data_IF_012345426847
#
_entry.id   IF_012345426847
#
_cell.length_a   1.000
_cell.length_b   1.000
_cell.length_c   1.000
_cell.angle_alpha   90.00
_cell.angle_beta   90.00
_cell.angle_gamma   90.00
#
_symmetry.space_group_name_H-M   'P 1'
#
loop_
_entity.id
_entity.type
_entity.pdbx_description
1 polymer ?
2 polymer ?
3 polymer ?
4 polymer ?
5 non-polymer ?
6 non-polymer ?
7 non-polymer ?
8 non-polymer ?
9 non-polymer ?
10 non-polymer ?
11 water ?
#
loop_
_entity_poly.entity_id
_entity_poly.type
_entity_poly.pdbx_seq_one_letter_code
_entity_poly.pdbx_strand_id
2 'polydeoxyribonucleotide' '(DC)(DG)(DG)(DC)(8OG)(DT)(DA)(DC)(DG)' ?
3 'polydeoxyribonucleotide/polyribonucleotide hybrid' '(DC)(DG)(DT)(DA)A' ?
4 'polydeoxyribonucleotide' '(DG)(DC)(DC)(DG)' ?
#
# COMPACT_ATOMS: atom_id res chain seq x y z
N UNK A 10 14.22 16.47 12.70
CA UNK A 10 13.59 15.47 11.85
C UNK A 10 14.11 14.05 12.18
N UNK A 11 13.27 13.24 12.82
CA UNK A 11 13.69 11.89 13.21
C UNK A 11 13.94 11.00 12.00
N UNK A 12 14.74 9.96 12.21
CA UNK A 12 15.21 9.14 11.10
C UNK A 12 14.15 8.17 10.59
N UNK A 13 13.23 7.73 11.43
CA UNK A 13 12.20 6.77 11.05
C UNK A 13 10.88 7.47 10.73
N UNK A 14 10.19 7.00 9.67
CA UNK A 14 8.96 7.67 9.28
C UNK A 14 7.87 7.57 10.34
N UNK A 15 7.88 6.52 11.18
CA UNK A 15 6.86 6.37 12.20
C UNK A 15 7.04 7.31 13.39
N UNK A 16 8.13 8.09 13.38
CA UNK A 16 8.41 9.07 14.42
C UNK A 16 7.94 10.47 14.08
N UNK A 17 7.29 10.66 12.94
CA UNK A 17 6.94 12.02 12.54
C UNK A 17 5.61 11.98 11.81
N UNK A 18 4.78 13.02 11.94
CA UNK A 18 3.52 13.04 11.19
C UNK A 18 3.78 13.32 9.72
N UNK A 19 3.12 12.55 8.85
CA UNK A 19 3.25 12.75 7.41
C UNK A 19 1.84 12.90 6.86
N UNK A 20 1.45 14.11 6.48
CA UNK A 20 0.11 14.32 5.96
C UNK A 20 0.01 13.85 4.52
N UNK A 21 -1.22 13.74 4.04
CA UNK A 21 -1.46 13.23 2.72
C UNK A 21 -1.00 14.21 1.66
N UNK A 22 -1.32 15.48 1.86
CA UNK A 22 -0.80 16.52 0.99
C UNK A 22 0.22 17.39 1.75
N UNK A 23 1.17 17.93 0.99
CA UNK A 23 2.33 18.51 1.64
C UNK A 23 2.91 19.61 0.74
N UNK A 24 4.16 19.99 1.02
CA UNK A 24 4.75 21.20 0.45
C UNK A 24 5.94 20.91 -0.45
N UNK A 25 6.15 19.65 -0.81
CA UNK A 25 7.32 19.27 -1.61
C UNK A 25 6.94 18.20 -2.62
N UNK A 26 5.76 18.34 -3.21
CA UNK A 26 5.16 17.28 -4.02
C UNK A 26 6.06 16.89 -5.19
N UNK A 27 6.55 17.89 -5.91
CA UNK A 27 7.38 17.61 -7.08
C UNK A 27 8.67 16.90 -6.72
N UNK A 28 9.31 17.35 -5.65
CA UNK A 28 10.57 16.75 -5.23
C UNK A 28 10.36 15.30 -4.79
N UNK A 29 9.31 15.05 -4.00
CA UNK A 29 9.07 13.68 -3.55
C UNK A 29 8.71 12.78 -4.73
N UNK A 30 7.96 13.29 -5.72
CA UNK A 30 7.58 12.44 -6.83
C UNK A 30 8.81 12.02 -7.64
N UNK A 31 9.78 12.92 -7.79
CA UNK A 31 11.01 12.61 -8.51
C UNK A 31 11.77 11.49 -7.82
N UNK A 32 11.94 11.59 -6.49
CA UNK A 32 12.67 10.57 -5.76
C UNK A 32 11.93 9.25 -5.79
N UNK A 33 10.60 9.30 -5.81
CA UNK A 33 9.85 8.07 -5.89
C UNK A 33 9.96 7.41 -7.25
N UNK A 34 10.18 8.17 -8.33
CA UNK A 34 10.51 7.53 -9.61
C UNK A 34 11.78 6.72 -9.49
N UNK A 35 12.82 7.30 -8.88
CA UNK A 35 14.07 6.57 -8.73
C UNK A 35 13.90 5.37 -7.81
N UNK A 36 13.06 5.48 -6.79
CA UNK A 36 12.81 4.33 -5.94
C UNK A 36 12.16 3.21 -6.71
N UNK A 37 11.13 3.55 -7.49
CA UNK A 37 10.42 2.55 -8.28
C UNK A 37 11.36 1.87 -9.27
N UNK A 38 12.20 2.67 -9.95
CA UNK A 38 13.14 2.10 -10.91
C UNK A 38 14.13 1.16 -10.23
N UNK A 39 14.60 1.55 -9.05
CA UNK A 39 15.45 0.66 -8.27
C UNK A 39 14.77 -0.68 -7.99
N UNK A 40 13.49 -0.65 -7.63
CA UNK A 40 12.77 -1.89 -7.39
C UNK A 40 12.67 -2.76 -8.63
N UNK A 41 12.48 -2.14 -9.79
CA UNK A 41 12.39 -2.92 -11.00
C UNK A 41 13.70 -3.64 -11.31
N UNK A 42 14.82 -3.15 -10.77
CA UNK A 42 16.12 -3.77 -10.95
C UNK A 42 16.52 -4.62 -9.75
N UNK A 43 15.62 -4.85 -8.80
CA UNK A 43 15.95 -5.65 -7.64
C UNK A 43 16.87 -4.99 -6.63
N UNK A 44 17.03 -3.67 -6.69
CA UNK A 44 17.92 -2.95 -5.77
C UNK A 44 17.09 -2.45 -4.59
N UNK A 45 16.79 -3.37 -3.67
CA UNK A 45 15.84 -3.04 -2.60
C UNK A 45 16.43 -2.04 -1.62
N UNK A 46 17.75 -2.03 -1.42
CA UNK A 46 18.33 -1.04 -0.53
C UNK A 46 18.19 0.37 -1.08
N UNK A 47 18.53 0.56 -2.35
CA UNK A 47 18.36 1.86 -2.99
C UNK A 47 16.89 2.27 -2.96
N UNK A 48 15.99 1.36 -3.31
CA UNK A 48 14.56 1.66 -3.26
C UNK A 48 14.20 2.25 -1.91
N UNK A 49 14.68 1.63 -0.82
CA UNK A 49 14.33 2.10 0.51
C UNK A 49 14.88 3.51 0.76
N UNK A 50 16.13 3.76 0.43
CA UNK A 50 16.68 5.08 0.67
C UNK A 50 15.92 6.15 -0.09
N UNK A 51 15.61 5.90 -1.38
CA UNK A 51 14.88 6.91 -2.13
C UNK A 51 13.47 7.08 -1.59
N UNK A 52 12.79 5.98 -1.22
CA UNK A 52 11.47 6.10 -0.57
C UNK A 52 11.55 6.91 0.72
N UNK A 53 12.54 6.61 1.56
CA UNK A 53 12.67 7.32 2.84
C UNK A 53 13.00 8.80 2.61
N UNK A 54 13.87 9.10 1.64
CA UNK A 54 14.20 10.49 1.36
C UNK A 54 12.96 11.25 0.88
N UNK A 55 12.19 10.65 -0.02
CA UNK A 55 10.94 11.25 -0.44
C UNK A 55 10.03 11.50 0.74
N UNK A 56 9.94 10.53 1.64
CA UNK A 56 9.02 10.66 2.76
C UNK A 56 9.43 11.78 3.71
N UNK A 57 10.74 11.98 3.90
CA UNK A 57 11.22 13.09 4.71
C UNK A 57 10.68 14.42 4.18
N UNK A 58 10.72 14.61 2.88
CA UNK A 58 10.23 15.85 2.29
C UNK A 58 8.74 16.00 2.49
N UNK A 59 7.99 14.90 2.45
CA UNK A 59 6.57 14.98 2.74
C UNK A 59 6.29 15.50 4.14
N UNK A 60 7.22 15.26 5.08
CA UNK A 60 7.03 15.59 6.49
C UNK A 60 7.47 17.01 6.83
N UNK A 61 8.10 17.70 5.89
CA UNK A 61 8.59 19.05 6.14
C UNK A 61 7.45 20.06 6.21
N UNK A 62 7.62 21.15 6.97
CA UNK A 62 6.53 22.09 7.18
C UNK A 62 6.40 23.13 6.09
N UNK A 63 7.31 23.15 5.11
CA UNK A 63 7.29 24.17 4.07
C UNK A 63 8.17 23.69 2.91
N UNK A 64 8.12 24.38 1.77
CA UNK A 64 8.89 23.92 0.62
C UNK A 64 10.40 24.06 0.80
N UNK A 65 11.14 23.06 0.33
CA UNK A 65 12.58 23.19 0.12
C UNK A 65 12.82 24.10 -1.06
N UNK A 66 13.54 25.21 -0.83
CA UNK A 66 13.88 26.14 -1.90
C UNK A 66 15.37 26.24 -2.15
N UNK A 67 16.21 25.80 -1.23
CA UNK A 67 17.65 25.90 -1.37
C UNK A 67 18.29 24.62 -0.86
N UNK A 68 19.43 24.26 -1.46
CA UNK A 68 20.08 23.01 -1.13
C UNK A 68 20.47 22.95 0.34
N UNK A 69 20.80 24.10 0.94
CA UNK A 69 21.22 24.11 2.33
C UNK A 69 20.14 23.58 3.26
N UNK A 70 18.87 23.69 2.87
CA UNK A 70 17.79 23.16 3.69
C UNK A 70 17.82 21.64 3.81
N UNK A 71 18.60 20.94 3.00
CA UNK A 71 18.72 19.49 3.13
C UNK A 71 19.75 19.08 4.17
N UNK A 72 20.59 20.02 4.59
CA UNK A 72 21.63 19.73 5.56
C UNK A 72 21.02 19.17 6.84
N UNK A 73 21.53 18.03 7.29
CA UNK A 73 21.04 17.44 8.50
C UNK A 73 19.77 16.63 8.35
N UNK A 74 19.15 16.62 7.17
CA UNK A 74 17.95 15.78 7.01
C UNK A 74 18.37 14.34 6.83
N UNK A 75 17.74 13.41 7.52
CA UNK A 75 18.10 12.00 7.33
C UNK A 75 17.73 11.51 5.94
N UNK A 76 18.56 10.60 5.45
CA UNK A 76 18.40 9.90 4.17
C UNK A 76 18.72 10.76 2.96
N UNK A 77 19.29 11.95 3.16
CA UNK A 77 19.79 12.77 2.06
C UNK A 77 21.30 12.74 2.04
N UNK A 78 21.84 12.03 1.08
CA UNK A 78 23.26 12.01 0.81
C UNK A 78 23.56 12.62 -0.53
N UNK A 79 24.67 12.19 -1.11
CA UNK A 79 25.12 12.82 -2.35
C UNK A 79 24.09 12.68 -3.45
N UNK A 80 23.51 11.49 -3.61
CA UNK A 80 22.66 11.20 -4.76
C UNK A 80 21.31 11.90 -4.63
N UNK A 81 20.60 11.70 -3.52
CA UNK A 81 19.30 12.34 -3.35
C UNK A 81 19.44 13.85 -3.34
N UNK A 82 20.53 14.37 -2.77
CA UNK A 82 20.70 15.83 -2.74
C UNK A 82 20.93 16.39 -4.14
N UNK A 83 21.65 15.63 -4.99
CA UNK A 83 21.89 16.08 -6.35
C UNK A 83 20.60 16.09 -7.16
N UNK A 84 19.74 15.10 -6.96
CA UNK A 84 18.43 15.11 -7.61
C UNK A 84 17.67 16.37 -7.25
N UNK A 85 17.63 16.70 -5.96
CA UNK A 85 16.90 17.89 -5.52
C UNK A 85 17.54 19.14 -6.09
N UNK A 86 18.87 19.21 -6.04
CA UNK A 86 19.60 20.38 -6.54
C UNK A 86 19.24 20.63 -8.00
N UNK A 87 19.24 19.58 -8.81
CA UNK A 87 18.91 19.76 -10.23
C UNK A 87 17.48 20.22 -10.42
N UNK A 88 16.54 19.68 -9.63
CA UNK A 88 15.17 20.12 -9.75
C UNK A 88 15.02 21.59 -9.35
N UNK A 89 15.75 22.00 -8.30
CA UNK A 89 15.66 23.39 -7.84
C UNK A 89 16.27 24.34 -8.87
N UNK A 90 17.35 23.91 -9.50
CA UNK A 90 18.10 24.74 -10.43
C UNK A 90 17.47 24.80 -11.82
N UNK A 91 16.87 23.71 -12.28
CA UNK A 91 16.42 23.60 -13.67
C UNK A 91 15.00 23.10 -13.84
N UNK A 92 14.30 22.74 -12.76
CA UNK A 92 12.96 22.23 -12.87
C UNK A 92 12.86 20.80 -13.34
N UNK A 93 13.98 20.14 -13.61
CA UNK A 93 14.03 18.78 -14.14
C UNK A 93 15.34 18.15 -13.70
N UNK A 94 15.32 16.85 -13.46
CA UNK A 94 16.51 16.07 -13.12
C UNK A 94 16.79 15.11 -14.26
N UNK A 95 17.97 15.20 -14.87
CA UNK A 95 18.22 14.43 -16.08
C UNK A 95 18.08 12.93 -15.83
N UNK A 96 18.58 12.45 -14.69
CA UNK A 96 18.48 11.03 -14.38
C UNK A 96 17.02 10.59 -14.31
N UNK A 97 16.19 11.40 -13.63
CA UNK A 97 14.78 11.07 -13.51
C UNK A 97 14.12 11.02 -14.87
N UNK A 98 14.39 12.03 -15.70
CA UNK A 98 13.78 12.05 -17.02
C UNK A 98 14.25 10.88 -17.85
N UNK A 99 15.53 10.53 -17.74
CA UNK A 99 16.06 9.36 -18.45
C UNK A 99 15.30 8.11 -18.07
N UNK A 100 15.09 7.89 -16.78
CA UNK A 100 14.31 6.75 -16.32
C UNK A 100 12.92 6.80 -16.91
N UNK A 101 12.26 7.95 -16.82
CA UNK A 101 10.87 8.07 -17.26
C UNK A 101 10.67 7.61 -18.70
N UNK A 102 11.55 8.03 -19.60
CA UNK A 102 11.32 7.70 -21.00
C UNK A 102 11.90 6.36 -21.39
N UNK A 103 12.59 5.67 -20.49
CA UNK A 103 13.26 4.43 -20.85
C UNK A 103 12.26 3.31 -21.09
N UNK A 104 12.57 2.48 -22.09
CA UNK A 104 11.71 1.36 -22.44
C UNK A 104 11.61 0.40 -21.27
N UNK A 105 12.71 0.19 -20.55
CA UNK A 105 12.71 -0.72 -19.42
C UNK A 105 11.74 -0.27 -18.34
N UNK A 106 11.84 1.00 -17.94
CA UNK A 106 10.96 1.51 -16.89
C UNK A 106 9.50 1.47 -17.32
N UNK A 107 9.20 1.97 -18.52
CA UNK A 107 7.80 2.03 -18.95
C UNK A 107 7.18 0.64 -19.03
N UNK A 108 7.94 -0.34 -19.53
CA UNK A 108 7.37 -1.68 -19.68
C UNK A 108 7.26 -2.40 -18.34
N UNK A 109 8.26 -2.27 -17.47
CA UNK A 109 8.18 -2.87 -16.15
C UNK A 109 7.03 -2.26 -15.35
N UNK A 110 6.82 -0.95 -15.47
CA UNK A 110 5.67 -0.33 -14.83
C UNK A 110 4.36 -0.88 -15.39
N UNK A 111 4.25 -0.95 -16.73
CA UNK A 111 3.04 -1.49 -17.34
C UNK A 111 2.76 -2.90 -16.85
N UNK A 112 3.78 -3.76 -16.86
CA UNK A 112 3.56 -5.17 -16.54
C UNK A 112 3.29 -5.37 -15.05
N UNK A 113 4.08 -4.73 -14.18
CA UNK A 113 3.88 -4.95 -12.74
C UNK A 113 2.56 -4.35 -12.24
N UNK A 114 1.99 -3.40 -12.97
CA UNK A 114 0.67 -2.88 -12.65
C UNK A 114 -0.42 -3.93 -12.84
N UNK A 115 -0.15 -4.99 -13.60
CA UNK A 115 -1.14 -6.05 -13.79
C UNK A 115 -1.30 -6.84 -12.51
N UNK A 116 -2.55 -7.08 -12.11
CA UNK A 116 -2.85 -7.96 -10.99
C UNK A 116 -2.42 -9.39 -11.33
N UNK A 117 -1.50 -9.95 -10.55
CA UNK A 117 -0.97 -11.26 -10.80
C UNK A 117 0.44 -11.26 -11.36
N UNK A 118 0.98 -10.09 -11.65
CA UNK A 118 2.31 -9.92 -12.22
C UNK A 118 3.18 -9.12 -11.27
N UNK A 119 4.27 -9.73 -10.79
CA UNK A 119 5.26 -9.03 -9.99
C UNK A 119 6.51 -8.69 -10.79
N UNK A 120 7.49 -8.14 -10.08
CA UNK A 120 8.74 -7.72 -10.74
C UNK A 120 9.39 -8.91 -11.45
N UNK A 121 9.46 -10.04 -10.77
CA UNK A 121 10.16 -11.19 -11.36
C UNK A 121 9.49 -11.64 -12.64
N UNK A 122 8.15 -11.68 -12.66
CA UNK A 122 7.47 -12.09 -13.88
C UNK A 122 7.64 -11.04 -14.98
N UNK A 123 7.42 -9.76 -14.64
CA UNK A 123 7.59 -8.68 -15.61
C UNK A 123 8.98 -8.69 -16.24
N UNK A 124 10.00 -8.90 -15.41
CA UNK A 124 11.37 -8.89 -15.89
C UNK A 124 11.60 -10.03 -16.88
N UNK A 125 11.10 -11.23 -16.56
CA UNK A 125 11.27 -12.36 -17.46
C UNK A 125 10.58 -12.08 -18.80
N UNK A 126 9.36 -11.54 -18.75
CA UNK A 126 8.68 -11.17 -19.98
C UNK A 126 9.46 -10.10 -20.75
N UNK A 127 9.98 -9.09 -20.03
CA UNK A 127 10.79 -8.06 -20.68
C UNK A 127 11.96 -8.68 -21.41
N UNK A 128 12.66 -9.60 -20.75
CA UNK A 128 13.83 -10.25 -21.35
C UNK A 128 13.44 -11.13 -22.53
N UNK A 129 12.25 -11.72 -22.49
CA UNK A 129 11.75 -12.48 -23.64
C UNK A 129 11.35 -11.58 -24.82
N UNK A 130 11.39 -10.27 -24.65
CA UNK A 130 11.07 -9.35 -25.70
C UNK A 130 9.66 -8.80 -25.67
N UNK A 131 8.85 -9.18 -24.69
CA UNK A 131 7.48 -8.69 -24.62
C UNK A 131 7.46 -7.24 -24.13
N UNK A 132 6.53 -6.45 -24.67
CA UNK A 132 6.49 -5.02 -24.40
C UNK A 132 5.10 -4.46 -24.10
N UNK A 133 4.02 -5.07 -24.61
CA UNK A 133 2.69 -4.47 -24.52
C UNK A 133 1.70 -5.46 -23.95
N UNK A 134 0.54 -4.95 -23.53
CA UNK A 134 -0.47 -5.85 -23.00
C UNK A 134 -0.97 -6.80 -24.08
N UNK A 135 -1.05 -6.31 -25.32
CA UNK A 135 -1.48 -7.20 -26.40
C UNK A 135 -0.43 -8.27 -26.71
N UNK A 136 0.85 -7.98 -26.49
CA UNK A 136 1.86 -9.04 -26.54
C UNK A 136 1.52 -10.16 -25.55
N UNK A 137 1.00 -9.80 -24.38
CA UNK A 137 0.66 -10.82 -23.40
C UNK A 137 -0.63 -11.55 -23.77
N UNK A 138 -1.59 -10.81 -24.31
CA UNK A 138 -2.84 -11.44 -24.69
C UNK A 138 -2.65 -12.43 -25.84
N UNK A 139 -1.67 -12.19 -26.71
CA UNK A 139 -1.41 -13.05 -27.86
C UNK A 139 -0.74 -14.37 -27.47
N UNK A 140 -0.30 -14.53 -26.22
CA UNK A 140 0.34 -15.76 -25.76
C UNK A 140 -0.26 -16.18 -24.42
N UNK A 141 -1.58 -16.43 -24.37
CA UNK A 141 -2.23 -16.67 -23.09
C UNK A 141 -1.90 -18.01 -22.49
N UNK A 142 -1.21 -18.89 -23.22
CA UNK A 142 -0.73 -20.14 -22.65
C UNK A 142 0.24 -19.87 -21.51
N UNK A 143 0.90 -18.72 -21.54
CA UNK A 143 1.91 -18.38 -20.54
C UNK A 143 1.34 -17.62 -19.34
N UNK A 144 0.01 -17.57 -19.17
CA UNK A 144 -0.59 -16.76 -18.11
C UNK A 144 -1.30 -17.63 -17.10
N UNK A 145 -1.23 -17.23 -15.84
CA UNK A 145 -2.04 -17.86 -14.82
C UNK A 145 -3.48 -17.36 -14.90
N UNK A 146 -4.37 -18.07 -14.23
CA UNK A 146 -5.76 -17.61 -14.16
C UNK A 146 -5.84 -16.23 -13.52
N UNK A 147 -5.01 -15.99 -12.50
CA UNK A 147 -4.99 -14.68 -11.85
C UNK A 147 -4.56 -13.61 -12.83
N UNK A 148 -3.51 -13.90 -13.60
CA UNK A 148 -3.01 -12.95 -14.59
C UNK A 148 -4.03 -12.74 -15.70
N UNK A 149 -4.73 -13.81 -16.10
CA UNK A 149 -5.75 -13.65 -17.13
C UNK A 149 -6.82 -12.68 -16.66
N UNK A 150 -7.25 -12.80 -15.41
CA UNK A 150 -8.24 -11.88 -14.85
C UNK A 150 -7.68 -10.47 -14.77
N UNK A 151 -6.45 -10.33 -14.32
CA UNK A 151 -5.84 -9.02 -14.25
C UNK A 151 -5.73 -8.35 -15.61
N UNK A 152 -5.44 -9.12 -16.64
CA UNK A 152 -5.35 -8.56 -17.98
C UNK A 152 -6.74 -8.21 -18.51
N UNK A 153 -7.70 -9.12 -18.36
CA UNK A 153 -9.07 -8.83 -18.84
C UNK A 153 -9.61 -7.56 -18.21
N UNK A 154 -9.38 -7.38 -16.91
CA UNK A 154 -9.93 -6.26 -16.16
C UNK A 154 -8.99 -5.08 -16.06
N UNK A 155 -7.89 -5.10 -16.82
CA UNK A 155 -6.82 -4.15 -16.58
C UNK A 155 -7.29 -2.70 -16.77
N UNK A 156 -8.11 -2.46 -17.80
CA UNK A 156 -8.54 -1.09 -18.06
C UNK A 156 -9.36 -0.55 -16.90
N UNK A 157 -10.35 -1.31 -16.45
CA UNK A 157 -11.16 -0.88 -15.29
C UNK A 157 -10.29 -0.72 -14.06
N UNK A 158 -9.35 -1.64 -13.84
CA UNK A 158 -8.53 -1.58 -12.65
C UNK A 158 -7.54 -0.42 -12.69
N UNK A 159 -7.33 0.18 -13.86
CA UNK A 159 -6.48 1.35 -13.99
C UNK A 159 -7.23 2.64 -13.70
N UNK A 160 -8.55 2.59 -13.56
CA UNK A 160 -9.39 3.75 -13.28
C UNK A 160 -9.42 4.01 -11.78
N UNK A 161 -9.19 5.22 -11.29
CA UNK A 161 -9.25 5.44 -9.84
C UNK A 161 -10.58 5.03 -9.23
N UNK A 162 -10.49 4.37 -8.07
CA UNK A 162 -11.64 4.14 -7.22
C UNK A 162 -11.89 5.42 -6.46
N UNK A 163 -13.14 5.85 -6.45
CA UNK A 163 -13.51 7.10 -5.79
C UNK A 163 -14.14 6.83 -4.44
N UNK A 164 -14.10 7.84 -3.57
CA UNK A 164 -14.74 7.69 -2.26
C UNK A 164 -16.22 7.33 -2.39
N UNK A 165 -16.92 7.79 -3.44
CA UNK A 165 -18.31 7.38 -3.63
C UNK A 165 -18.42 5.89 -3.92
N UNK A 166 -17.45 5.33 -4.62
CA UNK A 166 -17.48 3.90 -4.86
C UNK A 166 -17.33 3.15 -3.54
N UNK A 167 -16.58 3.71 -2.59
CA UNK A 167 -16.25 2.98 -1.37
C UNK A 167 -17.49 2.74 -0.53
N UNK A 168 -18.34 3.76 -0.37
CA UNK A 168 -19.52 3.60 0.48
C UNK A 168 -20.47 2.55 -0.07
N UNK A 169 -20.63 2.50 -1.39
CA UNK A 169 -21.46 1.47 -2.01
C UNK A 169 -20.92 0.08 -1.75
N UNK A 170 -19.61 -0.10 -1.95
CA UNK A 170 -18.98 -1.39 -1.68
C UNK A 170 -19.11 -1.78 -0.21
N UNK A 171 -18.95 -0.84 0.70
CA UNK A 171 -19.01 -1.21 2.12
C UNK A 171 -20.39 -1.73 2.47
N UNK A 172 -21.43 -1.13 1.90
CA UNK A 172 -22.79 -1.59 2.19
C UNK A 172 -23.00 -3.02 1.72
N UNK A 173 -22.50 -3.38 0.52
CA UNK A 173 -22.75 -4.72 0.04
C UNK A 173 -21.91 -5.71 0.83
N UNK A 174 -20.69 -5.33 1.24
CA UNK A 174 -19.87 -6.21 2.07
C UNK A 174 -20.54 -6.44 3.44
N UNK A 175 -21.06 -5.38 4.03
CA UNK A 175 -21.72 -5.54 5.32
C UNK A 175 -22.92 -6.46 5.24
N UNK A 176 -23.68 -6.38 4.14
CA UNK A 176 -24.84 -7.25 3.97
C UNK A 176 -24.42 -8.71 3.95
N UNK A 177 -23.38 -9.04 3.16
CA UNK A 177 -22.91 -10.42 3.12
C UNK A 177 -22.34 -10.86 4.45
N UNK A 178 -21.54 -9.99 5.07
CA UNK A 178 -20.95 -10.30 6.38
C UNK A 178 -22.02 -10.56 7.43
N UNK A 179 -23.09 -9.75 7.41
CA UNK A 179 -24.16 -9.92 8.39
C UNK A 179 -24.91 -11.23 8.28
N UNK A 180 -25.04 -11.77 7.06
CA UNK A 180 -25.65 -13.08 6.89
C UNK A 180 -24.67 -14.19 7.25
N UNK A 181 -23.40 -14.00 6.91
CA UNK A 181 -22.40 -15.01 7.22
C UNK A 181 -22.21 -15.15 8.72
N UNK A 182 -22.30 -14.05 9.44
CA UNK A 182 -22.07 -14.07 10.89
C UNK A 182 -22.67 -12.83 11.54
N UNK A 183 -23.90 -12.93 12.04
CA UNK A 183 -24.49 -11.78 12.73
C UNK A 183 -23.59 -11.25 13.84
N UNK A 184 -23.46 -9.94 13.88
CA UNK A 184 -22.61 -9.28 14.84
C UNK A 184 -21.25 -8.93 14.31
N UNK A 185 -20.86 -9.49 13.16
CA UNK A 185 -19.54 -9.20 12.63
C UNK A 185 -19.55 -7.79 12.08
N UNK A 186 -18.38 -7.15 12.16
CA UNK A 186 -18.21 -5.75 11.76
C UNK A 186 -17.26 -5.66 10.59
N UNK A 187 -17.40 -4.55 9.87
CA UNK A 187 -16.60 -4.24 8.69
C UNK A 187 -15.99 -2.87 8.90
N UNK A 188 -14.67 -2.77 8.84
CA UNK A 188 -13.96 -1.51 9.00
C UNK A 188 -13.20 -1.18 7.71
N UNK A 189 -13.37 0.06 7.23
CA UNK A 189 -12.60 0.53 6.08
C UNK A 189 -11.16 0.80 6.51
N UNK A 190 -10.22 0.22 5.77
CA UNK A 190 -8.79 0.41 6.08
C UNK A 190 -8.07 0.98 4.87
N UNK A 191 -6.78 0.68 4.74
CA UNK A 191 -5.97 1.13 3.62
C UNK A 191 -5.96 2.65 3.45
N UNK A 192 -5.67 3.05 2.23
CA UNK A 192 -5.48 4.46 1.93
C UNK A 192 -6.69 5.32 2.19
N UNK A 193 -7.90 4.79 2.00
CA UNK A 193 -9.09 5.61 2.29
C UNK A 193 -9.19 5.93 3.77
N UNK A 194 -8.76 5.03 4.66
CA UNK A 194 -8.78 5.37 6.08
C UNK A 194 -7.77 6.50 6.40
N UNK A 195 -6.70 6.62 5.62
CA UNK A 195 -5.73 7.70 5.76
C UNK A 195 -6.18 9.00 5.14
N UNK A 196 -7.40 9.04 4.59
CA UNK A 196 -7.98 10.25 4.03
C UNK A 196 -7.87 10.38 2.53
N UNK A 197 -7.35 9.37 1.84
CA UNK A 197 -7.23 9.48 0.39
C UNK A 197 -8.61 9.64 -0.24
N UNK A 198 -8.67 10.41 -1.33
CA UNK A 198 -9.94 10.58 -2.02
C UNK A 198 -10.11 9.63 -3.18
N UNK A 199 -9.01 9.02 -3.63
CA UNK A 199 -9.02 8.00 -4.66
C UNK A 199 -8.09 6.87 -4.25
N UNK A 200 -8.24 5.72 -4.92
CA UNK A 200 -7.35 4.61 -4.67
C UNK A 200 -7.39 3.66 -5.83
N UNK A 201 -6.50 2.65 -5.74
CA UNK A 201 -6.39 1.52 -6.66
C UNK A 201 -7.34 0.40 -6.29
N UNK A 202 -7.76 0.36 -5.03
CA UNK A 202 -8.60 -0.71 -4.50
C UNK A 202 -9.27 -0.21 -3.23
N UNK A 203 -10.08 -1.07 -2.63
CA UNK A 203 -10.68 -0.80 -1.34
C UNK A 203 -10.33 -1.93 -0.41
N UNK A 204 -9.98 -1.58 0.83
CA UNK A 204 -9.53 -2.53 1.85
C UNK A 204 -10.50 -2.53 3.02
N UNK A 205 -10.93 -3.73 3.41
CA UNK A 205 -11.83 -3.90 4.53
C UNK A 205 -11.26 -4.91 5.51
N UNK A 206 -11.48 -4.64 6.80
CA UNK A 206 -11.08 -5.50 7.89
C UNK A 206 -12.34 -5.93 8.64
N UNK A 207 -12.49 -7.23 8.83
CA UNK A 207 -13.69 -7.83 9.39
C UNK A 207 -13.33 -8.53 10.69
N UNK A 208 -14.16 -8.36 11.72
CA UNK A 208 -13.96 -9.09 12.97
C UNK A 208 -15.32 -9.33 13.62
N UNK A 209 -15.29 -9.89 14.83
CA UNK A 209 -16.50 -10.15 15.59
C UNK A 209 -16.15 -9.95 17.05
N UNK A 210 -17.02 -9.30 17.84
CA UNK A 210 -16.64 -8.97 19.23
C UNK A 210 -16.45 -10.17 20.14
N UNK A 211 -16.90 -11.35 19.76
CA UNK A 211 -16.71 -12.57 20.53
C UNK A 211 -15.54 -13.37 19.96
N UNK A 212 -14.42 -13.37 20.68
CA UNK A 212 -13.21 -14.05 20.24
C UNK A 212 -13.52 -15.48 19.83
N UNK A 213 -13.09 -15.82 18.62
CA UNK A 213 -13.25 -17.13 18.06
C UNK A 213 -14.41 -17.26 17.09
N UNK A 214 -15.41 -16.39 17.20
CA UNK A 214 -16.55 -16.48 16.29
C UNK A 214 -16.14 -16.16 14.87
N UNK A 215 -15.02 -15.46 14.68
CA UNK A 215 -14.60 -15.12 13.32
C UNK A 215 -13.98 -16.28 12.58
N UNK A 216 -13.67 -17.39 13.26
CA UNK A 216 -13.07 -18.53 12.57
C UNK A 216 -13.98 -19.02 11.45
N UNK A 217 -13.38 -19.30 10.29
CA UNK A 217 -14.12 -19.80 9.14
C UNK A 217 -15.01 -18.79 8.45
N UNK A 218 -14.86 -17.50 8.77
CA UNK A 218 -15.81 -16.51 8.30
C UNK A 218 -15.63 -16.17 6.82
N UNK A 219 -14.40 -16.05 6.37
CA UNK A 219 -14.23 -15.47 5.04
C UNK A 219 -14.80 -16.34 3.92
N UNK A 220 -14.66 -17.67 3.96
CA UNK A 220 -15.34 -18.48 2.93
C UNK A 220 -16.82 -18.24 2.88
N UNK A 221 -17.45 -18.08 4.06
CA UNK A 221 -18.88 -17.86 4.11
C UNK A 221 -19.24 -16.51 3.51
N UNK A 222 -18.39 -15.50 3.74
CA UNK A 222 -18.61 -14.19 3.14
C UNK A 222 -18.46 -14.28 1.64
N UNK A 223 -17.39 -14.94 1.19
CA UNK A 223 -17.13 -15.00 -0.24
C UNK A 223 -18.23 -15.74 -0.97
N UNK A 224 -18.73 -16.83 -0.38
CA UNK A 224 -19.79 -17.61 -1.01
C UNK A 224 -21.02 -16.77 -1.25
N UNK A 225 -21.34 -15.91 -0.28
CA UNK A 225 -22.52 -15.08 -0.34
C UNK A 225 -22.36 -13.94 -1.34
N UNK A 226 -21.19 -13.32 -1.37
CA UNK A 226 -20.95 -12.32 -2.41
C UNK A 226 -21.04 -12.94 -3.79
N UNK A 227 -20.48 -14.14 -3.95
CA UNK A 227 -20.49 -14.81 -5.24
C UNK A 227 -21.92 -15.13 -5.66
N UNK A 228 -22.77 -15.51 -4.70
CA UNK A 228 -24.15 -15.84 -5.04
C UNK A 228 -24.96 -14.60 -5.39
N UNK A 229 -24.56 -13.42 -4.91
CA UNK A 229 -25.20 -12.19 -5.36
C UNK A 229 -24.66 -11.68 -6.70
N UNK A 230 -23.74 -12.41 -7.35
CA UNK A 230 -23.22 -12.02 -8.64
C UNK A 230 -22.24 -10.88 -8.61
N UNK A 231 -21.64 -10.61 -7.44
CA UNK A 231 -20.79 -9.45 -7.27
C UNK A 231 -19.31 -9.74 -7.47
N UNK A 232 -18.92 -10.99 -7.64
CA UNK A 232 -17.53 -11.37 -7.66
C UNK A 232 -17.17 -11.72 -9.09
N UNK A 233 -16.30 -10.90 -9.67
CA UNK A 233 -15.78 -11.21 -10.98
C UNK A 233 -14.60 -12.14 -10.90
N UNK A 234 -13.83 -12.07 -9.82
CA UNK A 234 -12.67 -12.93 -9.63
C UNK A 234 -12.35 -13.08 -8.14
N UNK A 235 -12.08 -14.31 -7.73
CA UNK A 235 -11.41 -14.55 -6.46
C UNK A 235 -10.65 -15.87 -6.55
N UNK A 236 -9.75 -16.06 -5.60
CA UNK A 236 -9.00 -17.32 -5.50
C UNK A 236 -9.79 -18.39 -4.75
N UNK A 257 -9.35 -19.61 4.73
CA UNK A 257 -8.41 -18.51 4.49
C UNK A 257 -8.81 -17.28 5.30
N UNK A 258 -7.91 -16.28 5.41
CA UNK A 258 -8.22 -15.06 6.15
C UNK A 258 -7.97 -13.76 5.38
N UNK A 259 -7.41 -13.83 4.18
CA UNK A 259 -7.26 -12.69 3.29
C UNK A 259 -7.79 -13.10 1.93
N UNK A 260 -8.54 -12.22 1.30
CA UNK A 260 -9.11 -12.44 -0.03
C UNK A 260 -8.79 -11.25 -0.92
N UNK A 261 -8.22 -11.50 -2.10
CA UNK A 261 -7.90 -10.43 -3.04
C UNK A 261 -8.88 -10.59 -4.21
N UNK A 262 -9.98 -9.83 -4.18
CA UNK A 262 -11.11 -10.00 -5.08
C UNK A 262 -11.10 -8.94 -6.18
N UNK A 263 -11.82 -9.23 -7.26
CA UNK A 263 -12.31 -8.23 -8.19
C UNK A 263 -13.83 -8.27 -8.09
N UNK A 264 -14.42 -7.13 -7.74
CA UNK A 264 -15.85 -6.95 -7.52
C UNK A 264 -16.47 -6.27 -8.72
N UNK A 265 -17.74 -6.60 -8.96
CA UNK A 265 -18.56 -5.87 -9.90
C UNK A 265 -19.27 -4.73 -9.18
N UNK A 266 -18.87 -3.51 -9.47
CA UNK A 266 -19.46 -2.33 -8.87
C UNK A 266 -20.43 -1.65 -9.81
N UNK A 267 -21.70 -1.53 -9.44
CA UNK A 267 -22.67 -0.79 -10.26
C UNK A 267 -22.20 0.60 -10.64
N UNK A 268 -22.54 0.99 -11.86
CA UNK A 268 -22.31 2.30 -12.43
C UNK A 268 -23.58 2.69 -13.18
N UNK A 269 -23.80 3.98 -13.40
CA UNK A 269 -24.98 4.39 -14.17
C UNK A 269 -25.11 3.65 -15.49
N UNK A 270 -26.15 2.81 -15.60
CA UNK A 270 -26.39 2.06 -16.82
C UNK A 270 -25.40 0.96 -17.11
N UNK A 271 -24.52 0.64 -16.15
CA UNK A 271 -23.50 -0.36 -16.39
C UNK A 271 -22.82 -0.73 -15.07
N UNK A 272 -21.53 -1.03 -15.13
CA UNK A 272 -20.77 -1.40 -13.94
C UNK A 272 -19.30 -1.30 -14.29
N UNK A 273 -18.46 -1.41 -13.27
CA UNK A 273 -17.03 -1.50 -13.50
C UNK A 273 -16.41 -2.45 -12.50
N UNK A 274 -15.31 -3.07 -12.91
CA UNK A 274 -14.55 -3.94 -12.04
C UNK A 274 -13.72 -3.12 -11.05
N UNK A 275 -13.71 -3.54 -9.79
CA UNK A 275 -12.94 -2.87 -8.72
C UNK A 275 -12.24 -3.93 -7.88
N UNK A 276 -10.96 -3.71 -7.60
CA UNK A 276 -10.22 -4.55 -6.66
C UNK A 276 -10.66 -4.25 -5.23
N UNK A 277 -10.94 -5.32 -4.49
CA UNK A 277 -11.33 -5.24 -3.08
C UNK A 277 -10.53 -6.29 -2.31
N UNK A 278 -9.93 -5.89 -1.20
CA UNK A 278 -9.25 -6.78 -0.28
C UNK A 278 -10.11 -6.96 0.97
N UNK A 279 -10.37 -8.21 1.33
CA UNK A 279 -11.07 -8.53 2.56
C UNK A 279 -10.12 -9.28 3.48
N UNK A 280 -10.07 -8.88 4.74
CA UNK A 280 -9.22 -9.55 5.71
C UNK A 280 -10.01 -9.73 6.99
N UNK A 281 -9.84 -10.90 7.60
CA UNK A 281 -10.51 -11.25 8.86
C UNK A 281 -9.45 -11.34 9.94
N UNK A 282 -9.77 -10.83 11.12
CA UNK A 282 -8.90 -10.98 12.28
C UNK A 282 -9.74 -11.25 13.51
N UNK A 283 -9.23 -12.01 14.46
CA UNK A 283 -9.91 -12.11 15.76
C UNK A 283 -9.82 -10.79 16.51
N UNK A 284 -10.84 -10.51 17.33
CA UNK A 284 -10.91 -9.19 17.97
C UNK A 284 -9.68 -8.92 18.84
N UNK A 285 -9.08 -9.98 19.44
CA UNK A 285 -7.85 -9.80 20.20
C UNK A 285 -6.72 -9.19 19.37
N UNK A 286 -6.71 -9.46 18.07
CA UNK A 286 -5.67 -8.98 17.16
C UNK A 286 -6.09 -7.75 16.39
N UNK A 287 -7.34 -7.32 16.53
CA UNK A 287 -7.88 -6.28 15.66
C UNK A 287 -7.04 -5.01 15.66
N UNK A 288 -6.55 -4.50 16.79
CA UNK A 288 -5.72 -3.29 16.71
C UNK A 288 -4.47 -3.48 15.88
N UNK A 289 -3.86 -4.65 15.96
CA UNK A 289 -2.67 -4.92 15.15
C UNK A 289 -3.03 -5.03 13.68
N UNK A 290 -4.17 -5.63 13.38
CA UNK A 290 -4.55 -5.77 11.99
C UNK A 290 -4.95 -4.42 11.41
N UNK A 291 -5.70 -3.63 12.19
CA UNK A 291 -6.07 -2.29 11.77
C UNK A 291 -4.83 -1.45 11.47
N UNK A 292 -3.88 -1.45 12.41
CA UNK A 292 -2.63 -0.71 12.20
C UNK A 292 -1.91 -1.20 10.96
N UNK A 293 -1.78 -2.51 10.85
CA UNK A 293 -1.08 -3.10 9.73
C UNK A 293 -1.74 -2.86 8.38
N UNK A 294 -3.06 -2.83 8.33
CA UNK A 294 -3.75 -2.64 7.06
C UNK A 294 -4.08 -1.19 6.76
N UNK A 295 -3.80 -0.26 7.68
CA UNK A 295 -4.04 1.16 7.40
C UNK A 295 -2.84 1.86 6.76
N UNK A 296 -1.66 1.28 6.87
CA UNK A 296 -0.52 1.76 6.11
C UNK A 296 0.00 3.11 6.61
N UNK A 297 0.67 3.86 5.73
CA UNK A 297 1.11 3.44 4.41
C UNK A 297 2.06 2.25 4.46
N UNK A 298 2.36 1.73 3.26
CA UNK A 298 3.30 0.62 3.16
C UNK A 298 4.64 0.98 3.77
N UNK A 299 5.18 2.16 3.40
CA UNK A 299 6.44 2.59 3.97
C UNK A 299 6.31 2.82 5.48
N UNK A 300 5.19 3.41 5.92
CA UNK A 300 4.99 3.59 7.35
C UNK A 300 5.09 2.25 8.10
N UNK A 301 4.46 1.20 7.56
CA UNK A 301 4.48 -0.10 8.27
C UNK A 301 5.89 -0.71 8.29
N UNK A 302 6.62 -0.63 7.17
CA UNK A 302 7.99 -1.12 7.14
C UNK A 302 8.83 -0.40 8.17
N UNK A 303 8.70 0.93 8.21
CA UNK A 303 9.46 1.75 9.15
C UNK A 303 9.07 1.45 10.58
N UNK A 304 7.76 1.28 10.82
CA UNK A 304 7.28 0.94 12.16
C UNK A 304 7.82 -0.40 12.62
N UNK A 305 7.79 -1.40 11.75
CA UNK A 305 8.32 -2.71 12.13
C UNK A 305 9.84 -2.66 12.29
N UNK A 306 10.52 -1.88 11.46
CA UNK A 306 11.97 -1.72 11.58
C UNK A 306 12.32 -1.06 12.91
N UNK A 307 11.58 0.00 13.24
CA UNK A 307 11.75 0.71 14.51
C UNK A 307 11.54 -0.22 15.69
N UNK A 308 10.42 -0.94 15.67
CA UNK A 308 10.09 -1.86 16.74
C UNK A 308 11.26 -2.81 17.02
N UNK A 309 11.75 -3.45 15.96
CA UNK A 309 12.76 -4.49 16.14
C UNK A 309 14.11 -3.89 16.49
N UNK A 310 14.52 -2.87 15.74
CA UNK A 310 15.89 -2.35 15.87
C UNK A 310 16.05 -1.43 17.07
N UNK A 311 15.04 -0.64 17.39
CA UNK A 311 15.17 0.32 18.48
C UNK A 311 14.58 -0.20 19.80
N UNK A 312 13.55 -1.03 19.74
CA UNK A 312 12.87 -1.53 20.93
C UNK A 312 13.04 -3.02 21.18
N UNK A 313 13.61 -3.77 20.23
CA UNK A 313 13.80 -5.19 20.42
C UNK A 313 12.54 -6.02 20.46
N UNK A 314 11.46 -5.48 19.89
CA UNK A 314 10.15 -6.12 19.81
C UNK A 314 9.82 -6.43 18.36
N UNK A 315 9.12 -7.53 18.14
CA UNK A 315 8.80 -8.01 16.79
C UNK A 315 7.32 -7.74 16.50
N UNK A 316 7.07 -6.89 15.50
CA UNK A 316 5.74 -6.42 15.18
C UNK A 316 5.24 -7.04 13.88
N UNK A 317 3.98 -7.47 13.88
CA UNK A 317 3.32 -7.81 12.62
C UNK A 317 1.84 -7.49 12.74
N UNK A 318 1.05 -7.93 11.75
CA UNK A 318 -0.37 -7.57 11.77
C UNK A 318 -1.19 -8.44 12.69
N UNK A 319 -0.55 -9.36 13.42
CA UNK A 319 -1.19 -10.20 14.42
C UNK A 319 -0.85 -9.80 15.85
N UNK A 320 0.24 -9.09 16.08
CA UNK A 320 0.68 -8.90 17.44
C UNK A 320 2.05 -8.28 17.51
N UNK A 321 2.50 -8.16 18.75
CA UNK A 321 3.77 -7.53 19.09
C UNK A 321 4.44 -8.40 20.14
N UNK A 322 5.59 -8.98 19.79
CA UNK A 322 6.24 -10.05 20.55
C UNK A 322 7.51 -9.55 21.21
N UNK A 323 7.65 -9.86 22.50
CA UNK A 323 8.88 -9.62 23.23
C UNK A 323 9.68 -10.92 23.21
N UNK A 324 10.78 -10.99 22.45
CA UNK A 324 11.49 -12.27 22.33
C UNK A 324 12.35 -12.63 23.52
N UNK A 325 12.55 -11.69 24.46
CA UNK A 325 13.21 -12.04 25.72
C UNK A 325 12.24 -12.72 26.68
N UNK A 326 11.13 -12.06 27.00
CA UNK A 326 10.12 -12.67 27.86
C UNK A 326 9.31 -13.74 27.15
N UNK A 327 9.37 -13.78 25.82
CA UNK A 327 8.54 -14.68 25.03
C UNK A 327 7.06 -14.46 25.34
N UNK A 328 6.65 -13.19 25.27
CA UNK A 328 5.28 -12.81 25.55
C UNK A 328 4.77 -11.86 24.47
N UNK A 329 3.46 -11.87 24.27
CA UNK A 329 2.77 -10.98 23.33
C UNK A 329 2.08 -9.86 24.10
N UNK A 330 2.19 -8.65 23.57
CA UNK A 330 1.54 -7.50 24.15
C UNK A 330 0.06 -7.52 23.81
N UNK A 331 -0.80 -7.37 24.82
CA UNK A 331 -2.22 -7.27 24.55
C UNK A 331 -2.47 -5.81 24.21
N UNK A 332 -3.13 -5.57 23.11
CA UNK A 332 -3.52 -4.21 22.77
C UNK A 332 -5.01 -4.15 22.59
N UNK A 333 -5.61 -3.07 23.10
CA UNK A 333 -7.02 -2.82 22.91
C UNK A 333 -7.28 -1.73 21.91
N UNK A 334 -6.22 -1.05 21.43
CA UNK A 334 -6.35 0.07 20.52
C UNK A 334 -5.02 0.30 19.80
N UNK A 335 -5.07 1.00 18.67
CA UNK A 335 -3.85 1.47 18.05
C UNK A 335 -3.06 2.34 19.01
N UNK A 336 -3.76 3.20 19.77
CA UNK A 336 -3.09 4.01 20.76
C UNK A 336 -2.22 3.15 21.68
N UNK A 337 -2.75 1.99 22.14
CA UNK A 337 -1.97 1.08 22.98
C UNK A 337 -0.65 0.70 22.30
N UNK A 338 -0.71 0.42 20.99
CA UNK A 338 0.46 -0.08 20.30
C UNK A 338 1.52 1.00 20.21
N UNK A 339 1.12 2.23 19.83
CA UNK A 339 2.07 3.33 19.82
C UNK A 339 2.69 3.52 21.19
N UNK A 340 1.88 3.47 22.26
CA UNK A 340 2.44 3.60 23.59
C UNK A 340 3.44 2.49 23.91
N UNK A 341 3.08 1.23 23.60
CA UNK A 341 3.99 0.10 23.81
C UNK A 341 5.37 0.40 23.25
N UNK A 342 5.40 0.94 22.03
CA UNK A 342 6.63 1.21 21.28
C UNK A 342 7.28 2.54 21.63
N UNK A 343 6.74 3.30 22.58
CA UNK A 343 7.36 4.57 22.94
C UNK A 343 7.29 5.63 21.87
N UNK A 344 6.23 5.62 21.07
CA UNK A 344 6.04 6.55 19.96
C UNK A 344 4.83 7.42 20.26
N UNK A 345 4.91 8.70 19.90
CA UNK A 345 3.72 9.54 19.95
C UNK A 345 2.68 9.01 18.97
N UNK A 346 1.43 9.01 19.40
CA UNK A 346 0.35 8.50 18.55
C UNK A 346 0.22 9.36 17.29
N UNK A 347 0.04 8.68 16.15
CA UNK A 347 -0.27 9.31 14.89
C UNK A 347 -1.60 8.81 14.39
N UNK A 348 -2.58 9.67 14.15
CA UNK A 348 -3.82 9.22 13.54
C UNK A 348 -3.55 8.76 12.11
N UNK A 349 -4.48 8.02 11.50
CA UNK A 349 -4.24 7.47 10.15
C UNK A 349 -3.84 8.52 9.12
N UNK A 350 -4.43 9.71 9.23
CA UNK A 350 -4.20 10.82 8.31
C UNK A 350 -2.77 11.35 8.40
N UNK A 351 -2.03 11.00 9.43
CA UNK A 351 -0.63 11.39 9.56
C UNK A 351 0.33 10.22 9.38
N UNK A 352 -0.14 9.11 8.79
CA UNK A 352 0.69 7.96 8.47
C UNK A 352 0.96 7.84 6.96
N UNK A 353 0.87 8.94 6.25
CA UNK A 353 1.05 8.96 4.79
C UNK A 353 2.51 9.08 4.40
N UNK A 354 3.33 8.22 4.98
CA UNK A 354 4.76 8.20 4.70
C UNK A 354 5.01 7.75 3.29
X LIG E 1 -2.96 2.00 0.11
X LIG E 1 -2.04 2.05 1.29
X LIG E 1 -4.27 1.30 0.36
X LIG E 1 -3.08 3.35 -0.57
X LIG E 1 -2.54 0.84 -2.46
X LIG E 1 -1.71 -0.30 -2.99
X LIG E 1 -4.06 0.83 -2.59
X LIG E 1 -2.17 1.03 -0.91
X LIG E 1 -2.23 2.72 -4.56
X LIG E 1 -1.10 3.67 -4.92
X LIG E 1 -3.66 3.22 -4.62
X LIG E 1 -1.94 2.21 -3.08
X LIG E 1 -2.10 1.38 -5.45
X LIG E 1 -0.84 0.93 -5.93
X LIG F 1 -5.86 -3.52 -0.89
X LIG G 1 -5.60 -0.02 -0.77
X LIG H 1 1.10 -6.65 -10.17
X LIG I 1 1.63 -9.40 9.04
X LIG J 1 20.26 -1.98 -3.52
X LIG K 1 -5.43 12.18 -4.61
X LIG K 1 -5.72 11.20 -3.11
X LIG K 1 -6.36 9.95 -3.50
X LIG K 1 -4.43 10.89 -2.52
X LIG K 1 -6.55 11.98 -2.21
X LIG L 1 -0.65 -6.60 5.30
X LIG L 1 0.05 -7.82 5.57
X LIG L 1 -0.90 -5.87 6.62
X LIG L 1 0.25 -5.98 7.46
#
# INVERSE_FOLDING_TARGET
GSAAASPAWMPAYACQRPTPLTHHNTGLSEALEILAEAAGFEGSEGRLLTFCRAASVLKALPSPVTTLSQLQGLPHFGEHSSRVVQELLEHGVCEEVERVRRSERYQTMKLFTQIFGVGVKTADRWYREGLRTLDDLREQPQKLTQQQKAGLQHHQDLSTPVLRSDVDALQQVVEEAVGQALPGATVTLTGGFRRGKLQGHDVDFLITHPKEGQEAGLLPRVMCRLQDQGLILYHQHQHSCCESPTRLAQQSHMDAFERSFCIFRLPQPGSWKAVRVDLVVAPVSQFPFALLGWTGSKLFQRELRRFSRKEKGLWLNSHGLFDPEQKTFFQAASEEDIFRHLGLEYLPPEQRNA
ATP PG O1G O2G O3G PB O1B O2B O3B PA O1A O2A O3A O5' C5'
MN MN
NA NA
NA NA
CL CL
CL CL
EPE C10 S O1S O2S O3S
EDO C1 O1 C2 O2
#
